data_IF_114934195936
#
_entry.id   IF_114934195936
#
_cell.length_a   1.000
_cell.length_b   1.000
_cell.length_c   1.000
_cell.angle_alpha   90.00
_cell.angle_beta   90.00
_cell.angle_gamma   90.00
#
_symmetry.space_group_name_H-M   'P 1'
#
loop_
_entity.id
_entity.type
_entity.pdbx_description
1 polymer ?
#
# COMPACT_ATOMS: atom_id res chain seq x y z
N UNK A 1 21.64 105.68 -81.05
CA UNK A 1 21.42 104.36 -81.47
C UNK A 1 21.90 103.56 -80.60
N UNK A 2 22.12 104.13 -79.21
CA UNK A 2 22.40 103.71 -77.61
C UNK A 2 20.83 103.58 -77.44
N UNK A 3 19.82 104.38 -77.30
CA UNK A 3 18.24 104.63 -76.64
C UNK A 3 17.46 103.47 -77.50
N UNK A 4 18.04 103.09 -78.62
CA UNK A 4 17.22 102.20 -79.61
C UNK A 4 17.80 100.55 -78.64
N UNK A 5 18.38 100.55 -79.03
CA UNK A 5 19.22 99.07 -78.03
C UNK A 5 18.43 98.83 -76.70
N UNK A 6 18.69 99.91 -76.18
CA UNK A 6 18.53 99.65 -74.46
C UNK A 6 17.15 99.27 -74.32
N UNK A 7 15.77 100.17 -75.63
CA UNK A 7 14.36 99.84 -75.51
C UNK A 7 13.96 98.44 -75.73
N UNK A 8 14.93 97.80 -76.99
CA UNK A 8 15.00 96.37 -77.69
C UNK A 8 15.43 95.28 -76.72
N UNK A 9 16.40 95.72 -75.77
CA UNK A 9 16.36 94.73 -74.43
C UNK A 9 15.67 94.87 -73.49
N UNK A 10 15.23 96.14 -72.85
CA UNK A 10 13.78 95.94 -71.98
C UNK A 10 12.43 95.28 -72.72
N UNK A 11 12.39 95.33 -73.89
CA UNK A 11 11.54 94.52 -74.71
C UNK A 11 11.47 92.82 -74.55
N UNK A 12 12.95 92.89 -75.08
CA UNK A 12 13.49 91.49 -74.54
C UNK A 12 13.61 90.90 -73.25
N UNK A 13 13.80 91.35 -72.24
CA UNK A 13 13.67 90.95 -70.95
C UNK A 13 12.52 91.19 -70.40
N UNK A 14 11.50 92.00 -70.38
CA UNK A 14 9.94 91.94 -70.55
C UNK A 14 9.52 91.08 -70.94
N UNK A 15 9.56 90.56 -72.13
CA UNK A 15 9.23 89.33 -72.63
C UNK A 15 9.82 87.61 -72.33
N UNK A 16 10.71 87.81 -72.14
CA UNK A 16 11.88 87.04 -71.14
C UNK A 16 11.00 86.31 -69.94
N UNK A 17 10.80 87.59 -69.38
CA UNK A 17 10.15 87.30 -68.00
C UNK A 17 8.70 87.27 -67.76
N UNK A 18 7.45 87.06 -69.12
CA UNK A 18 6.74 86.17 -68.68
C UNK A 18 7.38 84.86 -69.11
N UNK A 19 8.48 84.25 -69.29
CA UNK A 19 8.71 82.67 -69.65
C UNK A 19 9.08 82.53 -68.07
N UNK A 20 9.74 83.59 -67.97
CA UNK A 20 10.39 83.45 -66.06
C UNK A 20 9.00 83.28 -65.07
N UNK A 21 8.08 83.92 -65.33
CA UNK A 21 7.20 83.87 -64.65
C UNK A 21 6.22 82.56 -64.50
N UNK A 22 6.28 82.26 -65.58
CA UNK A 22 5.24 81.41 -66.18
C UNK A 22 6.46 79.95 -65.86
N UNK A 23 7.34 79.68 -65.64
CA UNK A 23 8.43 79.08 -65.32
C UNK A 23 8.63 78.98 -63.52
N UNK A 24 8.45 80.47 -62.79
CA UNK A 24 8.07 80.08 -61.55
C UNK A 24 6.90 79.61 -61.32
N UNK A 25 5.75 80.05 -61.75
CA UNK A 25 4.91 79.46 -61.65
C UNK A 25 4.36 77.67 -61.67
N UNK A 26 4.98 77.71 -62.59
CA UNK A 26 5.41 75.69 -63.12
C UNK A 26 6.51 75.20 -61.42
N UNK A 27 7.68 75.84 -61.14
CA UNK A 27 7.79 75.45 -60.26
C UNK A 27 7.54 75.89 -59.05
N UNK A 28 6.43 76.69 -58.77
CA UNK A 28 5.73 76.85 -57.32
C UNK A 28 4.26 75.40 -57.12
N UNK A 29 3.85 75.00 -58.52
CA UNK A 29 3.03 74.02 -58.69
C UNK A 29 3.38 72.65 -58.17
N UNK A 30 4.96 72.78 -59.05
CA UNK A 30 5.61 71.58 -58.04
C UNK A 30 5.97 71.58 -56.77
N UNK A 31 6.28 72.23 -56.05
CA UNK A 31 6.62 72.69 -55.08
C UNK A 31 5.10 72.31 -53.85
N UNK A 32 4.15 73.01 -54.60
CA UNK A 32 2.48 72.34 -54.08
C UNK A 32 2.48 70.71 -54.25
N UNK A 33 2.93 70.37 -55.21
CA UNK A 33 2.73 68.73 -55.18
C UNK A 33 3.57 68.26 -54.61
N UNK A 34 4.99 68.56 -54.32
CA UNK A 34 5.55 67.97 -53.54
C UNK A 34 5.83 68.40 -51.96
N UNK A 35 5.31 69.23 -51.99
CA UNK A 35 4.60 69.71 -50.29
C UNK A 35 3.33 68.43 -49.91
N UNK A 36 2.35 68.72 -51.10
CA UNK A 36 1.43 67.28 -50.37
C UNK A 36 2.24 65.65 -50.56
N UNK A 37 2.94 65.50 -51.55
CA UNK A 37 3.67 64.33 -51.54
C UNK A 37 4.42 63.83 -49.66
N UNK A 38 4.78 65.27 -49.78
CA UNK A 38 5.63 65.14 -48.01
C UNK A 38 4.73 64.71 -46.81
N UNK A 39 3.67 65.45 -46.79
CA UNK A 39 2.32 65.43 -46.55
C UNK A 39 1.62 63.96 -46.12
N UNK A 40 1.41 64.18 -47.17
CA UNK A 40 1.27 62.63 -47.63
C UNK A 40 1.80 61.17 -46.85
N UNK A 41 3.66 61.32 -47.23
CA UNK A 41 4.21 60.55 -46.65
C UNK A 41 4.79 60.37 -45.03
N UNK A 42 4.42 61.92 -44.52
CA UNK A 42 4.60 62.28 -42.60
C UNK A 42 3.03 61.67 -41.99
N UNK A 43 2.22 61.62 -43.14
CA UNK A 43 0.80 60.89 -42.36
C UNK A 43 0.91 59.04 -42.22
N UNK A 44 1.07 58.35 -43.74
CA UNK A 44 1.89 57.07 -43.59
C UNK A 44 2.91 56.91 -42.86
N UNK A 45 4.04 57.44 -42.06
CA UNK A 45 4.96 57.09 -41.14
C UNK A 45 4.40 57.20 -40.00
N UNK A 46 3.32 58.10 -39.67
CA UNK A 46 2.55 58.73 -38.38
C UNK A 46 2.04 57.33 -38.13
N UNK A 47 1.01 56.99 -39.11
CA UNK A 47 0.22 55.71 -39.20
C UNK A 47 0.61 54.41 -38.91
N UNK A 48 1.96 53.95 -39.80
CA UNK A 48 2.51 53.59 -39.24
C UNK A 48 3.55 52.99 -38.19
N UNK A 49 3.84 54.10 -37.07
CA UNK A 49 4.05 54.20 -36.34
C UNK A 49 3.35 54.07 -34.81
N UNK A 50 2.46 54.25 -34.88
CA UNK A 50 1.04 53.86 -34.36
C UNK A 50 0.19 52.92 -33.90
N UNK A 51 0.60 52.21 -35.30
CA UNK A 51 0.27 50.68 -35.97
C UNK A 51 0.79 49.86 -35.20
N UNK A 52 2.02 50.15 -35.69
CA UNK A 52 3.38 49.26 -34.77
C UNK A 52 3.69 49.51 -33.62
N UNK A 53 3.36 50.44 -32.38
CA UNK A 53 3.24 50.86 -31.22
C UNK A 53 1.92 50.16 -30.54
N UNK A 54 0.52 50.01 -31.74
CA UNK A 54 -0.34 48.98 -30.88
C UNK A 54 -0.42 47.73 -31.01
N UNK A 55 0.51 47.05 -31.85
CA UNK A 55 1.23 45.47 -32.26
C UNK A 55 2.12 45.53 -30.90
N UNK A 56 2.74 46.60 -30.87
CA UNK A 56 3.76 45.84 -29.70
C UNK A 56 2.93 46.12 -28.61
N UNK A 57 2.17 46.48 -28.57
CA UNK A 57 1.26 46.90 -26.84
C UNK A 57 0.18 45.62 -26.76
N UNK A 58 -0.35 45.20 -27.82
CA UNK A 58 -1.16 43.98 -27.87
C UNK A 58 0.02 42.80 -27.33
N UNK A 59 1.00 42.83 -28.08
CA UNK A 59 1.92 41.60 -28.04
C UNK A 59 2.24 41.79 -26.49
N UNK A 60 2.53 42.82 -26.02
CA UNK A 60 2.83 43.14 -24.34
C UNK A 60 1.89 42.53 -23.69
N UNK A 61 0.47 43.08 -23.77
CA UNK A 61 -0.37 42.31 -22.71
C UNK A 61 -1.09 40.72 -23.34
N UNK A 62 -0.66 40.77 -24.65
CA UNK A 62 -0.90 38.81 -24.71
C UNK A 62 0.18 38.36 -23.74
N UNK A 63 1.29 38.19 -24.08
CA UNK A 63 2.39 38.03 -23.06
C UNK A 63 1.77 37.73 -21.77
N UNK A 64 1.75 39.33 -21.22
CA UNK A 64 1.25 39.41 -19.64
C UNK A 64 0.09 38.63 -19.41
N UNK A 65 -0.89 38.59 -20.22
CA UNK A 65 -2.32 37.37 -19.96
C UNK A 65 -1.86 36.25 -19.91
N UNK A 66 -0.71 35.27 -21.24
CA UNK A 66 -0.32 34.59 -20.99
C UNK A 66 -0.05 33.87 -19.89
N UNK A 67 1.20 34.41 -19.16
CA UNK A 67 1.70 34.24 -17.67
C UNK A 67 0.77 34.59 -16.78
N UNK A 68 -0.41 35.06 -16.80
CA UNK A 68 -1.28 35.14 -15.27
C UNK A 68 -1.94 33.94 -15.75
N UNK A 69 -2.21 33.37 -16.91
CA UNK A 69 -3.46 32.07 -17.22
C UNK A 69 -2.28 30.78 -16.48
N UNK A 70 -0.92 30.89 -16.49
CA UNK A 70 -0.07 29.77 -16.59
C UNK A 70 0.04 30.16 -15.04
N UNK A 71 0.03 30.70 -14.29
CA UNK A 71 0.18 31.17 -13.08
C UNK A 71 -1.14 30.60 -12.34
N UNK A 72 -2.34 31.06 -12.84
CA UNK A 72 -3.77 30.44 -12.65
C UNK A 72 -3.75 29.43 -12.81
N UNK A 73 -3.45 28.35 -13.64
CA UNK A 73 -3.57 26.81 -14.00
C UNK A 73 -2.35 25.98 -13.19
N UNK A 74 -1.06 26.67 -12.79
CA UNK A 74 -1.15 26.25 -11.96
C UNK A 74 -1.56 25.81 -10.18
N UNK A 75 -1.68 27.31 -9.62
CA UNK A 75 -2.89 28.00 -8.80
C UNK A 75 -3.80 26.66 -8.35
N UNK A 76 -4.20 26.53 -9.56
CA UNK A 76 -5.53 25.79 -9.83
C UNK A 76 -5.44 24.31 -9.57
N UNK A 77 -4.35 23.62 -10.18
CA UNK A 77 -4.06 22.17 -9.80
C UNK A 77 -4.00 22.28 -8.53
N UNK A 78 -2.59 22.86 -7.58
CA UNK A 78 -2.47 22.42 -6.06
C UNK A 78 -3.90 22.82 -5.24
N UNK A 79 -4.56 23.86 -5.52
CA UNK A 79 -5.88 23.88 -4.53
C UNK A 79 -6.77 22.99 -5.14
N UNK A 80 -7.18 22.09 -6.69
CA UNK A 80 -8.20 21.29 -6.94
C UNK A 80 -7.57 19.43 -6.52
N UNK A 81 -6.39 19.81 -5.79
CA UNK A 81 -5.81 18.46 -5.23
C UNK A 81 -6.21 18.75 -3.60
N UNK A 82 -5.87 20.16 -3.15
CA UNK A 82 -6.34 19.95 -1.82
C UNK A 82 -7.56 20.03 -1.68
N UNK A 83 -8.65 20.11 -2.69
CA UNK A 83 -9.75 20.59 -2.34
C UNK A 83 -10.62 18.83 -2.33
N UNK A 84 -10.02 17.82 -3.24
CA UNK A 84 -10.20 16.44 -3.68
C UNK A 84 -9.66 15.82 -2.12
N UNK A 85 -8.73 16.23 -1.67
CA UNK A 85 -8.17 15.72 -0.35
C UNK A 85 -8.88 15.49 0.95
N UNK A 86 -9.35 17.28 0.70
CA UNK A 86 -10.37 17.73 2.14
C UNK A 86 -11.86 17.40 1.66
N UNK A 87 -12.20 16.91 0.96
CA UNK A 87 -13.35 16.36 0.24
C UNK A 87 -13.84 15.31 0.64
N UNK A 88 -14.88 15.14 1.52
CA UNK A 88 -15.56 13.22 1.70
C UNK A 88 -16.22 13.39 0.63
N UNK A 89 -16.51 12.20 0.15
CA UNK A 89 -17.82 11.99 -0.96
C UNK A 89 -19.06 10.97 -0.45
N UNK A 90 -20.16 11.61 -0.21
CA UNK A 90 -21.27 10.53 -0.19
C UNK A 90 -21.17 9.48 0.03
N UNK A 91 -20.86 8.56 -1.54
CA UNK A 91 -20.34 7.46 -1.92
C UNK A 91 -19.67 6.80 -1.41
N UNK A 92 -18.58 7.62 -0.62
CA UNK A 92 -17.58 6.90 0.51
C UNK A 92 -17.93 6.20 1.42
N UNK A 93 -18.76 7.68 1.89
CA UNK A 93 -19.94 7.42 3.36
C UNK A 93 -20.47 6.01 3.61
N UNK A 94 -21.88 5.96 2.07
CA UNK A 94 -22.23 5.38 2.06
C UNK A 94 -21.74 3.72 1.92
N UNK A 95 -20.76 3.49 1.04
CA UNK A 95 -20.24 2.29 1.17
C UNK A 95 -19.15 1.51 2.43
N UNK A 96 -18.47 2.64 3.09
CA UNK A 96 -18.04 2.11 4.53
C UNK A 96 -19.43 1.86 5.13
N UNK A 97 -20.10 2.36 4.98
CA UNK A 97 -21.64 1.76 5.85
C UNK A 97 -22.27 0.27 5.45
N UNK A 98 -22.56 0.45 4.15
CA UNK A 98 -23.43 -0.52 3.86
C UNK A 98 -22.43 -2.04 3.24
N UNK A 99 -21.13 -1.46 2.26
CA UNK A 99 -20.28 -2.45 1.81
C UNK A 99 -20.03 -3.90 3.12
N UNK A 100 -19.86 -4.96 2.39
CA UNK A 100 -19.09 -6.00 3.43
C UNK A 100 -18.09 -5.78 3.35
N UNK A 101 -16.99 -6.13 4.39
CA UNK A 101 -15.58 -6.02 4.95
C UNK A 101 -14.96 -7.45 3.84
N UNK A 102 -15.49 -7.75 3.41
CA UNK A 102 -14.96 -8.82 2.34
C UNK A 102 -14.72 -8.57 1.03
N UNK A 103 -15.30 -7.36 0.61
CA UNK A 103 -14.88 -7.04 -0.80
C UNK A 103 -14.09 -6.09 -1.13
N UNK A 104 -13.29 -6.24 -2.20
CA UNK A 104 -11.78 -5.36 -2.37
C UNK A 104 -12.59 -4.27 -2.18
N UNK A 105 -13.56 -3.43 -2.73
CA UNK A 105 -14.40 -1.75 -3.29
C UNK A 105 -13.95 -1.68 -1.54
N UNK A 106 -13.98 -2.57 -0.72
CA UNK A 106 -14.39 -1.97 1.35
C UNK A 106 -13.20 -1.50 1.66
N UNK A 107 -12.05 -2.22 0.90
CA UNK A 107 -10.64 -2.30 1.27
C UNK A 107 -10.22 -1.02 0.58
N UNK A 108 -10.03 -0.88 -0.54
CA UNK A 108 -9.81 0.79 -1.73
C UNK A 108 -10.01 2.08 -0.49
N UNK A 109 -11.79 1.99 -0.26
CA UNK A 109 -11.89 3.12 0.12
C UNK A 109 -11.96 3.20 1.91
N UNK A 110 -10.84 1.97 2.51
CA UNK A 110 -10.46 2.04 3.82
C UNK A 110 -9.00 3.12 3.67
N UNK A 111 -8.43 2.96 2.61
CA UNK A 111 -7.35 3.38 2.21
C UNK A 111 -7.68 4.81 1.84
N UNK A 112 -8.64 5.11 1.47
CA UNK A 112 -8.76 6.55 0.85
C UNK A 112 -9.05 7.34 2.25
N UNK A 113 -9.90 6.64 3.19
CA UNK A 113 -10.15 7.16 4.38
C UNK A 113 -8.78 6.93 5.15
N UNK A 114 -7.62 6.19 5.13
CA UNK A 114 -6.70 6.57 5.73
C UNK A 114 -5.94 7.94 5.35
N UNK A 115 -6.09 8.26 4.09
CA UNK A 115 -4.89 8.97 3.52
C UNK A 115 -5.58 10.14 3.81
N UNK A 116 -7.00 10.01 3.69
CA UNK A 116 -7.72 11.21 4.24
C UNK A 116 -7.96 11.72 5.64
N UNK A 117 -7.72 10.80 6.49
CA UNK A 117 -7.65 10.81 8.08
C UNK A 117 -6.66 11.52 8.26
N UNK A 118 -5.01 11.30 7.76
CA UNK A 118 -3.77 11.74 7.68
C UNK A 118 -3.56 12.73 7.41
N UNK A 119 -4.11 13.30 6.10
CA UNK A 119 -4.26 15.15 5.74
C UNK A 119 -5.12 15.78 6.74
N UNK A 120 -6.07 15.46 6.85
CA UNK A 120 -6.75 16.15 7.83
C UNK A 120 -6.13 16.19 9.09
N UNK A 121 -5.35 15.62 9.68
CA UNK A 121 -4.41 15.33 10.74
C UNK A 121 -3.33 16.62 10.96
N UNK A 122 -2.53 16.72 9.50
CA UNK A 122 -1.76 17.38 9.22
C UNK A 122 -1.88 18.85 8.74
N UNK A 123 -3.04 18.81 7.89
CA UNK A 123 -3.67 20.28 8.10
C UNK A 123 -4.38 20.87 9.05
N UNK A 124 -4.74 20.26 10.26
CA UNK A 124 -4.97 20.67 11.79
C UNK A 124 -4.27 21.70 12.00
N UNK A 125 -2.87 21.57 12.30
CA UNK A 125 -2.09 22.51 12.48
C UNK A 125 -2.05 24.13 12.03
N UNK A 126 -3.17 24.33 11.22
CA UNK A 126 -3.20 25.53 10.81
C UNK A 126 -4.81 26.31 10.73
N UNK A 127 -4.82 26.03 11.85
CA UNK A 127 -6.51 25.93 12.49
C UNK A 127 -7.46 26.45 11.67
N UNK A 128 -7.54 26.01 10.23
CA UNK A 128 -8.70 26.27 9.24
C UNK A 128 -10.12 25.98 9.91
N UNK A 129 -11.29 26.54 9.96
CA UNK A 129 -12.42 26.09 10.39
C UNK A 129 -13.22 24.66 9.55
N UNK A 130 -12.59 24.94 8.04
CA UNK A 130 -13.37 23.60 7.04
C UNK A 130 -12.23 22.41 7.66
N UNK A 131 -11.66 21.87 8.54
CA UNK A 131 -10.62 21.16 9.34
C UNK A 131 -11.55 20.71 10.06
N UNK A 132 -12.10 21.53 11.06
CA UNK A 132 -12.98 20.78 12.14
C UNK A 132 -13.99 20.23 11.68
N UNK A 133 -15.00 20.37 10.71
CA UNK A 133 -15.98 20.45 9.85
C UNK A 133 -15.87 18.91 9.42
N UNK A 134 -15.07 18.83 8.60
CA UNK A 134 -14.86 17.65 8.39
C UNK A 134 -13.97 16.20 9.09
N UNK A 135 -13.59 17.12 10.05
CA UNK A 135 -12.52 15.82 11.04
C UNK A 135 -13.74 15.09 11.70
N UNK A 136 -15.34 15.33 12.37
CA UNK A 136 -15.69 15.49 12.77
C UNK A 136 -16.76 14.25 12.25
N UNK A 137 -16.90 14.04 10.98
CA UNK A 137 -17.20 13.07 10.11
C UNK A 137 -15.91 12.03 9.83
N UNK A 138 -15.37 12.67 9.58
CA UNK A 138 -13.91 11.51 9.20
C UNK A 138 -13.76 10.93 10.71
N UNK A 139 -14.01 11.00 11.96
CA UNK A 139 -14.09 10.47 13.11
C UNK A 139 -14.98 9.46 13.44
N UNK A 140 -16.25 10.03 13.30
CA UNK A 140 -16.97 9.05 13.02
C UNK A 140 -17.47 8.14 12.03
N UNK A 141 -16.32 8.11 11.03
CA UNK A 141 -16.46 7.30 9.78
C UNK A 141 -15.52 6.48 10.24
N UNK A 142 -14.28 6.71 11.01
CA UNK A 142 -13.17 5.92 11.94
C UNK A 142 -13.85 5.05 12.86
N UNK A 143 -14.61 5.21 13.52
CA UNK A 143 -15.33 4.71 14.97
C UNK A 143 -15.91 3.39 13.89
N UNK A 144 -16.66 3.83 13.17
CA UNK A 144 -17.69 2.85 12.06
C UNK A 144 -16.79 1.82 11.55
N UNK A 145 -15.97 2.04 10.86
CA UNK A 145 -15.11 1.14 9.50
C UNK A 145 -13.95 0.57 10.94
N UNK A 146 -13.44 1.25 12.07
CA UNK A 146 -12.87 0.17 13.13
C UNK A 146 -13.96 -0.67 13.72
N UNK A 147 -14.98 -0.72 14.05
CA UNK A 147 -15.98 -1.37 14.78
C UNK A 147 -16.39 -2.34 13.43
N UNK A 148 -16.58 -1.94 12.05
CA UNK A 148 -16.90 -3.56 11.38
C UNK A 148 -15.43 -3.93 11.22
N UNK A 149 -14.17 -3.61 10.63
CA UNK A 149 -13.43 -4.64 10.67
C UNK A 149 -12.90 -5.79 12.07
N UNK A 150 -13.07 -4.87 13.84
CA UNK A 150 -12.84 -5.41 15.05
C UNK A 150 -14.03 -6.74 14.66
N UNK A 151 -15.22 -6.73 14.42
CA UNK A 151 -16.49 -7.67 13.93
C UNK A 151 -15.82 -9.30 13.28
N UNK A 152 -15.33 -8.38 12.40
CA UNK A 152 -14.96 -9.45 11.19
C UNK A 152 -13.36 -9.95 11.58
N UNK A 153 -12.60 -9.26 11.94
CA UNK A 153 -11.21 -10.29 12.59
C UNK A 153 -11.82 -10.94 13.89
N UNK A 154 -12.49 -10.67 14.48
CA UNK A 154 -12.70 -11.54 15.76
C UNK A 154 -13.76 -12.24 15.44
N UNK A 155 -14.51 -12.39 13.89
CA UNK A 155 -15.27 -13.48 14.08
C UNK A 155 -14.46 -14.51 13.00
N UNK A 156 -13.75 -13.99 12.68
CA UNK A 156 -12.84 -15.48 11.30
C UNK A 156 -11.46 -15.69 12.66
N UNK A 157 -11.15 -14.74 13.79
CA UNK A 157 -10.60 -15.44 14.75
C UNK A 157 -11.85 -17.08 15.80
N UNK A 158 -12.51 -16.73 15.51
CA UNK A 158 -13.55 -17.49 16.50
C UNK A 158 -14.03 -18.11 15.39
N UNK A 159 -13.83 -18.66 14.35
CA UNK A 159 -14.46 -19.69 13.51
C UNK A 159 -12.80 -20.65 13.32
N UNK A 160 -11.79 -20.25 13.97
CA UNK A 160 -10.54 -21.37 14.13
C UNK A 160 -11.06 -22.18 15.47
N UNK A 161 -11.88 -21.81 16.01
CA UNK A 161 -12.68 -22.94 17.02
C UNK A 161 -13.45 -23.88 16.90
N UNK A 162 -13.88 -23.95 15.68
CA UNK A 162 -14.60 -24.95 15.07
C UNK A 162 -13.59 -26.54 14.82
N UNK A 163 -14.21 -27.94 15.42
CA UNK A 163 -13.61 -28.62 15.46
C UNK A 163 -13.11 -29.15 13.98
N UNK A 164 -11.96 -30.28 13.65
CA UNK A 164 -11.85 -30.02 12.05
C UNK A 164 -10.92 -28.98 11.15
N UNK A 165 -11.34 -27.99 11.79
CA UNK A 165 -11.16 -26.51 10.92
C UNK A 165 -9.25 -27.05 10.18
N UNK A 166 -8.96 -27.43 9.35
CA UNK A 166 -7.42 -26.48 9.09
C UNK A 166 -6.71 -25.39 9.00
N UNK A 167 -6.80 -25.18 10.48
CA UNK A 167 -6.70 -23.77 10.85
C UNK A 167 -5.55 -22.73 9.78
N UNK A 168 -5.03 -23.61 8.88
CA UNK A 168 -4.03 -22.85 8.00
C UNK A 168 -4.81 -22.20 6.60
N UNK A 169 -5.73 -22.38 6.40
CA UNK A 169 -6.93 -22.47 5.11
C UNK A 169 -7.28 -20.87 5.69
N UNK A 170 -8.24 -20.10 6.96
CA UNK A 170 -8.70 -19.07 7.37
C UNK A 170 -7.54 -18.08 7.86
N UNK A 171 -6.12 -19.03 8.21
CA UNK A 171 -4.61 -17.88 8.08
C UNK A 171 -4.31 -16.98 7.18
N UNK A 172 -4.30 -18.13 5.92
CA UNK A 172 -4.31 -17.28 4.49
C UNK A 172 -4.92 -16.38 4.44
N UNK A 173 -6.54 -16.69 4.28
CA UNK A 173 -7.62 -15.73 4.09
C UNK A 173 -6.84 -14.48 5.34
N UNK A 174 -6.43 -14.59 6.38
CA UNK A 174 -6.38 -13.26 7.16
C UNK A 174 -5.23 -12.31 6.59
N UNK A 175 -4.55 -13.80 6.09
CA UNK A 175 -2.63 -12.67 5.39
C UNK A 175 -3.08 -11.63 4.33
N UNK A 176 -4.16 -11.61 3.68
CA UNK A 176 -5.46 -10.97 2.28
C UNK A 176 -5.27 -9.94 3.21
N UNK A 177 -5.93 -9.90 4.54
CA UNK A 177 -6.82 -8.33 4.99
C UNK A 177 -5.74 -8.14 6.10
N UNK A 178 -4.47 -8.23 5.82
CA UNK A 178 -2.60 -7.58 6.87
C UNK A 178 -3.55 -5.67 6.81
N UNK A 179 -3.93 -5.58 6.13
CA UNK A 179 -4.01 -3.85 6.41
C UNK A 179 -5.19 -3.40 6.72
N UNK A 180 -6.23 -4.41 7.21
CA UNK A 180 -7.10 -4.21 8.47
C UNK A 180 -6.36 -4.08 9.67
N UNK A 181 -5.34 -4.88 10.10
CA UNK A 181 -4.58 -4.62 11.14
C UNK A 181 -3.47 -3.48 11.15
N UNK A 182 -3.17 -3.20 10.27
CA UNK A 182 -2.15 -2.15 9.86
C UNK A 182 -3.28 -0.73 10.31
N UNK A 183 -4.14 -0.47 9.32
CA UNK A 183 -5.34 0.48 10.30
C UNK A 183 -5.91 0.76 11.32
N UNK A 184 -5.81 -0.24 11.82
CA UNK A 184 -6.66 -0.45 13.27
C UNK A 184 -5.06 -0.09 14.22
N UNK A 185 -3.76 -0.44 13.98
CA UNK A 185 -2.99 -0.06 14.84
C UNK A 185 -2.53 1.44 14.56
N UNK A 186 -2.81 1.97 13.73
CA UNK A 186 -2.71 3.64 13.36
C UNK A 186 -3.57 4.17 14.25
N UNK A 187 -5.09 4.29 14.03
CA UNK A 187 -5.96 5.04 14.60
C UNK A 187 -6.72 4.36 15.89
N UNK A 188 -6.58 3.14 16.30
CA UNK A 188 -6.87 2.32 17.40
C UNK A 188 -6.18 1.36 18.21
N UNK A 189 -5.14 1.84 18.91
CA UNK A 189 -4.29 0.52 19.44
C UNK A 189 -5.08 -0.30 20.50
N UNK A 190 -5.83 -0.27 21.19
CA UNK A 190 -6.67 -0.90 21.82
C UNK A 190 -7.24 -2.04 21.35
N UNK A 191 -7.98 -1.86 20.61
CA UNK A 191 -9.03 -2.17 19.63
C UNK A 191 -8.03 -3.46 18.67
N UNK A 192 -6.58 -2.73 18.37
CA UNK A 192 -5.32 -3.79 17.81
C UNK A 192 -5.20 -4.75 18.93
N UNK A 193 -4.71 -4.46 20.40
CA UNK A 193 -4.31 -5.25 20.87
C UNK A 193 -5.42 -6.43 21.33
N UNK A 194 -6.80 -6.01 21.52
CA UNK A 194 -7.68 -7.49 21.88
C UNK A 194 -7.49 -8.21 20.80
N UNK A 195 -7.78 -7.38 19.35
CA UNK A 195 -8.04 -8.39 17.98
C UNK A 195 -6.44 -9.70 18.01
N UNK A 196 -5.42 -8.74 18.78
CA UNK A 196 -3.84 -9.74 18.61
C UNK A 196 -3.95 -10.73 20.12
N UNK A 197 -4.67 -10.28 21.39
CA UNK A 197 -4.91 -10.95 22.14
C UNK A 197 -5.52 -12.53 22.23
N UNK A 198 -6.71 -12.09 21.38
CA UNK A 198 -7.89 -12.96 20.86
C UNK A 198 -7.29 -14.32 20.14
N UNK A 199 -6.64 -13.73 19.53
CA UNK A 199 -5.85 -14.38 18.24
C UNK A 199 -4.96 -15.40 19.23
N UNK A 200 -3.94 -14.83 19.81
CA UNK A 200 -3.02 -15.63 21.03
C UNK A 200 -3.51 -16.47 21.71
N UNK A 201 -4.18 -16.18 22.34
CA UNK A 201 -5.25 -17.06 23.28
C UNK A 201 -5.84 -18.30 22.53
N UNK A 202 -6.20 -17.87 21.73
CA UNK A 202 -6.91 -19.21 20.49
C UNK A 202 -6.20 -20.09 19.67
N UNK A 203 -5.29 -19.46 19.31
CA UNK A 203 -4.31 -20.27 18.30
C UNK A 203 -3.50 -21.04 20.07
N UNK A 204 -2.69 -20.30 21.03
CA UNK A 204 -2.49 -21.38 21.88
C UNK A 204 -3.19 -22.68 22.82
N UNK A 205 -4.60 -22.24 22.73
CA UNK A 205 -5.86 -23.08 23.05
C UNK A 205 -5.43 -24.61 22.45
N UNK A 206 -5.76 -24.66 20.48
CA UNK A 206 -6.14 -24.91 19.50
C UNK A 206 -5.03 -25.92 19.33
N UNK A 207 -3.22 -25.30 19.20
CA UNK A 207 -2.28 -26.07 19.30
C UNK A 207 -1.65 -27.15 20.22
N UNK A 208 -2.35 -26.40 21.51
CA UNK A 208 -1.99 -27.04 22.61
C UNK A 208 -2.86 -28.47 22.72
N UNK A 209 -4.10 -28.45 22.34
CA UNK A 209 -5.04 -29.36 22.28
C UNK A 209 -4.70 -30.45 21.02
N UNK A 210 -4.33 -29.88 19.31
CA UNK A 210 -3.96 -30.66 18.77
C UNK A 210 -2.91 -31.45 19.07
N UNK A 211 -1.68 -31.04 19.73
CA UNK A 211 -0.33 -31.69 20.16
C UNK A 211 -0.60 -32.63 21.15
N UNK A 212 -1.37 -32.31 22.40
CA UNK A 212 -2.27 -33.16 23.58
C UNK A 212 -3.00 -34.33 22.70
N UNK A 213 -4.09 -34.28 21.83
CA UNK A 213 -4.47 -35.45 21.18
C UNK A 213 -3.44 -36.05 20.31
N UNK A 214 -2.86 -35.78 19.38
CA UNK A 214 -2.67 -35.96 18.52
C UNK A 214 -1.16 -37.06 18.79
N UNK A 215 -0.50 -36.21 20.34
CA UNK A 215 0.42 -37.21 20.69
C UNK A 215 0.14 -38.41 21.52
N UNK A 216 -1.35 -38.26 22.14
CA UNK A 216 -2.09 -39.42 22.38
C UNK A 216 -2.25 -40.41 21.62
N UNK A 217 -2.90 -40.20 20.51
CA UNK A 217 -3.05 -41.26 19.60
C UNK A 217 -1.88 -41.76 18.93
N UNK A 218 -0.96 -40.99 18.99
CA UNK A 218 0.58 -41.71 18.35
C UNK A 218 1.22 -42.47 19.43
N UNK A 219 0.79 -42.27 20.41
CA UNK A 219 1.53 -43.35 21.65
C UNK A 219 0.83 -44.66 21.25
N UNK A 220 -0.57 -44.65 21.27
CA UNK A 220 -1.64 -45.74 21.18
C UNK A 220 -1.49 -46.72 19.50
N UNK A 221 -0.24 -46.00 18.35
CA UNK A 221 0.20 -46.98 17.52
C UNK A 221 1.85 -47.39 17.64
N UNK A 222 2.14 -47.10 18.93
CA UNK A 222 3.15 -47.93 19.09
C UNK A 222 3.22 -49.39 19.56
N UNK A 223 4.13 -50.18 19.14
CA UNK A 223 4.74 -51.23 19.29
C UNK A 223 4.04 -51.74 20.71
N UNK A 224 3.23 -53.00 21.49
CA UNK A 224 3.44 -53.16 22.69
C UNK A 224 4.07 -53.53 23.32
N UNK A 225 5.27 -54.07 23.07
CA UNK A 225 6.19 -55.25 23.80
C UNK A 225 7.24 -53.63 24.08
N UNK A 226 7.33 -52.82 25.22
CA UNK A 226 7.90 -52.35 26.19
C UNK A 226 8.31 -53.38 27.21
N UNK A 227 9.93 -53.83 26.90
CA UNK A 227 10.70 -54.52 27.78
C UNK A 227 10.32 -54.30 29.16
N UNK A 228 9.70 -55.06 30.00
CA UNK A 228 9.93 -55.32 31.19
C UNK A 228 11.18 -55.97 31.98
N UNK A 229 11.21 -55.28 33.02
CA UNK A 229 12.17 -56.10 34.11
C UNK A 229 12.30 -57.41 34.11
N UNK A 230 10.88 -58.21 34.18
CA UNK A 230 10.45 -59.18 34.17
C UNK A 230 10.85 -60.35 32.73
N UNK A 231 11.17 -59.49 31.42
CA UNK A 231 11.24 -60.28 30.27
C UNK A 231 12.65 -60.75 30.16
N UNK A 232 12.78 -61.80 30.76
CA UNK A 232 13.75 -62.84 31.13
C UNK A 232 14.20 -63.37 29.73
N UNK A 233 15.58 -63.28 29.35
CA UNK A 233 16.39 -63.70 28.24
C UNK A 233 16.73 -65.57 28.55
N UNK A 234 15.83 -66.42 27.88
CA UNK A 234 15.65 -67.61 28.24
C UNK A 234 14.74 -68.59 28.17
N UNK A 235 13.23 -67.83 27.88
CA UNK A 235 11.97 -68.73 27.48
C UNK A 235 11.87 -68.47 26.29
N UNK A 236 10.64 -69.10 25.87
CA UNK A 236 10.51 -69.09 24.50
C UNK A 236 10.32 -68.56 23.07
N UNK A 237 10.13 -67.26 23.68
CA UNK A 237 9.78 -65.63 24.02
C UNK A 237 11.17 -65.21 22.50
N UNK A 238 12.04 -66.15 22.44
CA UNK A 238 13.65 -65.54 21.76
C UNK A 238 13.13 -65.19 20.52
N UNK A 239 12.00 -65.33 19.88
CA UNK A 239 11.54 -64.52 18.66
C UNK A 239 11.23 -63.23 18.65
N UNK A 240 10.65 -63.20 19.65
CA UNK A 240 10.14 -61.93 20.21
C UNK A 240 11.81 -60.97 20.66
N UNK A 241 11.88 -61.62 21.29
CA UNK A 241 13.01 -60.85 22.06
C UNK A 241 14.22 -60.57 20.76
N UNK A 242 14.34 -61.56 19.68
CA UNK A 242 15.21 -60.75 18.40
C UNK A 242 14.87 -59.74 17.75
N UNK A 243 13.51 -59.43 17.82
CA UNK A 243 12.57 -58.44 17.18
C UNK A 243 12.25 -57.05 17.91
N UNK A 244 12.82 -57.14 18.82
CA UNK A 244 13.29 -55.98 19.79
C UNK A 244 14.30 -55.52 20.02
N UNK A 245 15.70 -56.40 20.32
CA UNK A 245 16.71 -55.99 20.38
C UNK A 245 17.12 -55.82 18.95
N UNK A 246 16.57 -56.11 17.60
CA UNK A 246 17.73 -55.60 16.46
C UNK A 246 17.21 -54.21 16.52
N UNK A 247 18.30 -53.65 15.96
CA UNK A 247 18.13 -51.93 15.85
C UNK A 247 17.64 -51.90 14.52
N UNK A 248 18.36 -52.65 13.45
CA UNK A 248 17.94 -53.10 12.07
C UNK A 248 18.16 -51.90 11.33
N UNK A 249 16.94 -51.69 10.61
CA UNK A 249 16.73 -50.36 9.61
C UNK A 249 15.97 -48.74 10.60
N UNK A 250 16.72 -49.05 11.89
CA UNK A 250 15.58 -48.11 12.14
C UNK A 250 16.38 -47.03 12.72
N UNK A 251 17.90 -46.97 12.64
CA UNK A 251 18.73 -45.61 11.76
C UNK A 251 18.75 -44.83 10.71
N UNK A 252 17.49 -45.30 9.90
CA UNK A 252 17.06 -44.70 8.61
C UNK A 252 15.98 -43.91 9.03
N UNK A 253 15.26 -43.67 10.04
CA UNK A 253 14.69 -42.46 10.41
C UNK A 253 15.77 -41.11 11.11
N UNK A 254 16.78 -40.94 11.30
CA UNK A 254 17.96 -39.92 11.33
C UNK A 254 18.77 -40.04 9.85
N UNK A 255 18.36 -40.62 9.14
CA UNK A 255 18.75 -40.26 7.65
C UNK A 255 18.00 -40.21 6.59
N UNK A 256 17.42 -41.36 6.26
CA UNK A 256 16.34 -41.30 5.11
C UNK A 256 15.35 -40.90 5.19
N UNK A 257 14.70 -40.98 6.39
CA UNK A 257 13.55 -40.80 6.90
C UNK A 257 13.16 -39.51 7.44
N UNK A 258 14.30 -38.64 7.94
CA UNK A 258 14.12 -37.91 8.40
C UNK A 258 13.36 -36.32 8.47
N UNK A 259 12.89 -36.34 7.21
CA UNK A 259 12.22 -35.26 6.29
C UNK A 259 11.09 -35.99 5.50
N UNK A 260 10.73 -37.66 5.85
CA UNK A 260 9.37 -38.39 5.57
C UNK A 260 7.88 -37.44 6.23
N UNK A 261 7.01 -37.86 5.66
CA UNK A 261 5.82 -37.56 5.92
C UNK A 261 5.76 -37.64 7.55
N UNK A 262 4.58 -36.92 8.07
CA UNK A 262 4.19 -36.87 9.50
C UNK A 262 3.44 -38.44 9.21
N UNK A 263 3.33 -39.27 10.41
CA UNK A 263 2.29 -40.22 10.57
C UNK A 263 0.71 -39.35 11.17
N UNK A 264 -0.11 -39.73 10.09
CA UNK A 264 -1.84 -39.63 10.25
C UNK A 264 -2.05 -40.71 10.85
N UNK A 265 -2.82 -40.01 12.38
CA UNK A 265 -2.73 -41.34 13.33
C UNK A 265 -4.19 -41.89 12.77
N UNK A 266 -4.95 -41.04 12.19
CA UNK A 266 -6.17 -42.31 11.63
C UNK A 266 -6.11 -42.98 10.67
N UNK A 267 -5.29 -42.58 9.82
CA UNK A 267 -4.95 -43.46 8.88
C UNK A 267 -4.27 -44.61 9.05
N UNK A 268 -3.19 -44.54 9.46
CA UNK A 268 -2.72 -45.27 10.74
C UNK A 268 -3.35 -46.22 11.41
N UNK A 269 -4.69 -46.04 11.80
CA UNK A 269 -5.09 -47.01 12.87
C UNK A 269 -6.20 -47.72 12.14
N UNK A 270 -6.83 -47.04 10.89
CA UNK A 270 -7.03 -47.77 10.06
C UNK A 270 -6.36 -49.08 9.21
N UNK A 271 -5.02 -48.62 9.14
CA UNK A 271 -4.33 -50.29 8.60
C UNK A 271 -3.79 -50.78 9.65
N UNK A 272 -4.03 -50.48 11.00
CA UNK A 272 -3.59 -51.23 11.98
C UNK A 272 -2.09 -51.33 12.25
N UNK A 273 -1.31 -50.03 11.76
CA UNK A 273 0.13 -50.23 11.37
C UNK A 273 1.31 -49.50 12.35
N UNK A 274 1.58 -51.08 13.14
CA UNK A 274 2.10 -50.43 14.34
C UNK A 274 3.30 -49.90 13.84
N UNK A 275 4.26 -48.76 14.98
CA UNK A 275 5.47 -47.84 14.69
C UNK A 275 6.40 -48.38 15.86
N UNK A 276 7.44 -47.83 15.33
CA UNK A 276 8.52 -48.24 16.62
C UNK A 276 8.47 -46.47 17.24
N UNK A 277 9.04 -46.58 18.09
CA UNK A 277 9.25 -45.42 19.70
C UNK A 277 9.92 -44.23 18.36
N UNK A 278 11.10 -44.49 17.97
CA UNK A 278 11.86 -43.21 16.83
C UNK A 278 11.29 -42.42 16.00
N UNK A 279 10.53 -43.37 15.23
CA UNK A 279 9.35 -42.85 14.36
C UNK A 279 8.35 -42.28 14.86
N UNK A 280 7.49 -42.87 16.21
CA UNK A 280 6.35 -41.91 16.37
C UNK A 280 6.85 -40.66 17.01
N UNK A 281 8.53 -40.56 17.81
CA UNK A 281 9.30 -39.33 18.25
C UNK A 281 9.58 -38.05 16.97
N UNK A 282 10.37 -38.82 16.04
CA UNK A 282 10.88 -38.17 14.72
C UNK A 282 9.27 -37.19 13.89
N UNK A 283 8.30 -38.19 14.24
CA UNK A 283 6.90 -37.66 13.37
C UNK A 283 6.50 -36.60 14.54
N UNK A 284 6.34 -36.64 15.97
CA UNK A 284 6.00 -35.24 16.49
C UNK A 284 6.97 -34.13 16.81
N UNK A 285 8.32 -34.81 16.61
CA UNK A 285 9.35 -33.47 16.49
C UNK A 285 8.95 -32.27 15.13
N UNK A 286 9.15 -33.42 14.02
CA UNK A 286 8.54 -32.66 12.88
C UNK A 286 7.37 -32.31 12.77
N UNK A 287 6.04 -32.85 12.69
CA UNK A 287 5.16 -31.96 13.10
C UNK A 287 4.78 -30.46 14.42
N UNK A 288 5.84 -30.90 15.49
CA UNK A 288 6.05 -29.41 16.04
C UNK A 288 6.98 -28.47 15.46
N UNK A 289 7.98 -28.51 14.85
CA UNK A 289 8.48 -27.67 13.89
C UNK A 289 8.34 -26.82 12.60
N UNK A 290 7.19 -27.84 12.20
CA UNK A 290 6.75 -27.16 10.93
C UNK A 290 5.66 -26.08 11.30
N UNK A 291 4.86 -26.62 12.09
CA UNK A 291 3.68 -26.02 12.76
C UNK A 291 4.35 -24.21 13.72
N UNK A 292 5.17 -24.68 14.24
CA UNK A 292 6.15 -23.60 14.94
C UNK A 292 6.68 -22.55 13.86
N UNK A 293 6.98 -22.90 12.56
CA UNK A 293 7.36 -22.18 11.47
C UNK A 293 6.33 -21.24 10.85
N UNK A 294 5.78 -22.08 10.34
CA UNK A 294 3.97 -22.00 10.22
C UNK A 294 3.86 -20.38 10.62
N UNK A 295 3.84 -20.91 12.25
CA UNK A 295 2.70 -19.82 13.00
C UNK A 295 3.99 -18.16 13.55
N UNK A 296 5.12 -18.79 13.18
CA UNK A 296 5.99 -17.54 13.49
C UNK A 296 5.68 -16.80 11.96
N UNK A 297 6.46 -17.46 10.75
CA UNK A 297 5.93 -16.78 9.83
C UNK A 297 4.59 -15.83 9.56
N UNK A 298 3.01 -16.81 10.02
CA UNK A 298 2.38 -15.56 10.37
C UNK A 298 1.90 -14.91 11.22
N UNK A 299 2.74 -15.14 12.31
CA UNK A 299 2.69 -13.85 13.49
C UNK A 299 3.74 -12.78 12.73
N UNK A 300 4.91 -12.89 12.01
CA UNK A 300 5.88 -11.93 11.72
C UNK A 300 5.00 -11.10 10.95
N UNK A 301 4.05 -11.83 9.67
CA UNK A 301 3.69 -11.04 8.32
C UNK A 301 2.45 -10.64 8.88
N UNK A 302 1.66 -10.60 9.63
CA UNK A 302 0.04 -10.28 10.00
C UNK A 302 0.24 -8.99 11.07
N UNK A 303 0.99 -9.45 11.92
CA UNK A 303 0.85 -8.53 12.99
C UNK A 303 1.99 -7.54 13.19
N UNK A 304 2.98 -7.77 11.72
CA UNK A 304 4.25 -6.81 11.36
C UNK A 304 5.10 -6.56 12.48
N UNK A 305 5.28 -7.43 13.25
CA UNK A 305 6.67 -7.36 14.42
C UNK A 305 7.69 -8.40 13.96
N UNK A 306 8.72 -8.05 14.10
CA UNK A 306 10.00 -8.67 14.12
C UNK A 306 11.41 -8.71 15.04
N UNK A 307 11.89 -9.51 15.41
CA UNK A 307 12.69 -9.59 16.50
C UNK A 307 12.01 -9.92 17.57
N UNK A 308 12.35 -9.55 18.71
CA UNK A 308 11.73 -9.87 20.05
C UNK A 308 10.48 -9.60 20.59
N UNK A 309 10.13 -8.88 19.95
CA UNK A 309 8.58 -8.68 19.97
C UNK A 309 7.97 -9.97 19.15
N UNK A 310 8.19 -10.39 18.00
CA UNK A 310 7.74 -11.67 17.60
C UNK A 310 7.97 -12.53 18.21
N UNK A 311 9.66 -12.69 18.88
CA UNK A 311 9.77 -14.12 19.78
C UNK A 311 8.50 -13.84 20.70
N UNK A 312 8.47 -13.03 21.66
CA UNK A 312 7.30 -12.80 22.78
C UNK A 312 5.91 -13.61 22.40
N UNK A 313 5.16 -13.16 21.52
CA UNK A 313 4.12 -13.30 20.79
C UNK A 313 3.91 -14.51 20.55
N UNK A 314 5.20 -15.34 19.91
CA UNK A 314 5.60 -16.47 19.69
C UNK A 314 5.40 -17.47 20.50
N UNK A 315 6.39 -16.95 21.33
CA UNK A 315 6.45 -17.89 23.41
C UNK A 315 5.13 -18.05 23.59
N UNK A 316 4.15 -16.88 23.64
CA UNK A 316 2.69 -16.89 23.98
C UNK A 316 1.64 -18.06 23.33
N UNK A 317 1.81 -17.76 22.54
CA UNK A 317 1.46 -19.00 21.26
C UNK A 317 1.50 -20.49 21.84
N UNK A 318 3.09 -20.46 21.72
CA UNK A 318 3.64 -21.90 21.31
C UNK A 318 4.19 -22.31 23.18
N UNK A 319 4.20 -21.82 23.83
CA UNK A 319 4.90 -22.06 24.95
C UNK A 319 4.52 -22.87 25.84
N UNK A 320 2.96 -22.72 25.74
CA UNK A 320 2.31 -24.04 26.70
C UNK A 320 2.21 -25.22 25.96
N UNK A 321 2.43 -25.51 24.71
CA UNK A 321 2.85 -26.68 23.71
C UNK A 321 4.19 -27.19 23.92
N UNK A 322 5.39 -26.19 23.84
CA UNK A 322 6.63 -26.37 23.89
C UNK A 322 6.62 -27.19 25.53
N UNK A 323 6.27 -26.57 26.45
CA UNK A 323 6.69 -27.16 28.05
C UNK A 323 5.79 -27.93 28.72
N UNK A 324 5.19 -28.70 27.17
CA UNK A 324 4.12 -30.29 27.38
C UNK A 324 5.13 -30.97 26.73
N UNK A 325 5.70 -30.64 25.90
CA UNK A 325 6.71 -31.65 24.89
C UNK A 325 7.65 -31.77 25.75
N UNK A 326 8.59 -30.77 26.61
CA UNK A 326 9.34 -30.91 27.62
C UNK A 326 9.33 -31.89 28.66
N UNK A 327 8.22 -31.14 29.05
CA UNK A 327 7.52 -32.55 30.38
C UNK A 327 7.97 -33.81 30.08
N UNK A 328 6.96 -34.16 28.74
CA UNK A 328 7.00 -35.34 28.63
C UNK A 328 8.55 -36.18 27.91
N UNK A 329 9.43 -35.28 27.54
CA UNK A 329 10.29 -35.50 26.86
C UNK A 329 11.71 -36.13 28.55
N UNK A 330 11.41 -35.71 29.49
CA UNK A 330 11.86 -35.53 30.62
C UNK A 330 11.61 -36.84 31.24
N UNK A 331 9.87 -36.96 31.10
CA UNK A 331 9.12 -38.20 31.80
C UNK A 331 9.59 -39.50 30.45
N UNK A 332 10.21 -39.81 29.72
CA UNK A 332 10.72 -40.68 28.67
C UNK A 332 12.02 -40.79 29.06
N UNK A 333 12.72 -39.61 29.47
CA UNK A 333 14.25 -39.79 29.68
C UNK A 333 14.22 -40.62 30.63
N UNK A 334 13.63 -40.22 32.06
CA UNK A 334 13.35 -40.93 33.39
C UNK A 334 13.04 -42.13 33.47
N UNK A 335 12.76 -42.49 32.77
CA UNK A 335 11.68 -44.17 32.27
C UNK A 335 13.49 -44.87 31.94
N UNK A 336 14.13 -44.41 30.93
CA UNK A 336 15.38 -45.17 30.21
C UNK A 336 16.95 -44.96 31.21
N UNK A 337 16.43 -44.08 32.31
CA UNK A 337 17.61 -43.75 33.16
C UNK A 337 17.67 -44.93 34.22
#
# INVERSE_FOLDING_TARGET
MWAFSQRELLSLYIQESQNIASLHNQITACDEILERMEQMLKLFQSDLGSISNEILTLQQQSVSMNIRLKNRQAIRGELSQFVDDMIVQESLIQHILESAVTDKEFLEDLQILDHKIAFVKEQSFKDAKCCQDVKDVLEKLKTKATFKIREYLLQKIYSFRKPMTNYQVPQNVLLKFKFFYQFLMTHERDIAREVREEYLDTMSKILFSYFKMYTSRLMKLQFEEVADRDDLMGSDKFINLIKMFTVGNRGNVLTTELESQIIVPHSAQKNETKHTFESLFRSQQYALVDNACREYLFITEFFMVNGRSALELFTSVMGKTLTMFLKKHRSICSSLL
#
